data_IF_414801395441
#
_entry.id   IF_414801395441
#
_cell.length_a   1.000
_cell.length_b   1.000
_cell.length_c   1.000
_cell.angle_alpha   90.00
_cell.angle_beta   90.00
_cell.angle_gamma   90.00
#
_symmetry.space_group_name_H-M   'P 1'
#
loop_
_entity.id
_entity.type
_entity.pdbx_description
1 polymer ?
#
# COMPACT_ATOMS: atom_id res chain seq x y z
N UNK A 1 -2.49 -23.11 23.15
CA UNK A 1 -2.53 -23.34 21.88
C UNK A 1 -2.79 -21.72 21.01
N UNK A 2 -3.90 -21.30 21.72
CA UNK A 2 -4.54 -20.28 21.25
C UNK A 2 -3.76 -18.98 21.55
N UNK A 3 -3.36 -19.51 23.36
CA UNK A 3 -2.49 -18.53 23.85
C UNK A 3 -1.54 -18.34 23.40
N UNK A 4 -0.35 -19.07 22.76
CA UNK A 4 0.86 -18.85 21.83
C UNK A 4 0.68 -17.97 20.86
N UNK A 5 -0.46 -18.73 20.21
CA UNK A 5 -0.89 -17.83 18.91
C UNK A 5 -1.07 -16.43 18.84
N UNK A 6 -1.81 -16.19 20.19
CA UNK A 6 -1.96 -14.82 19.90
C UNK A 6 -0.88 -14.02 20.51
N UNK A 7 -0.13 -14.47 21.09
CA UNK A 7 1.00 -13.98 21.66
C UNK A 7 2.08 -14.02 20.44
N UNK A 8 1.98 -14.68 19.44
CA UNK A 8 3.10 -14.42 18.69
C UNK A 8 2.75 -13.50 17.41
N UNK A 9 0.71 -13.66 17.58
CA UNK A 9 0.93 -12.71 16.66
C UNK A 9 0.84 -10.46 17.48
N UNK A 10 0.58 -10.80 18.54
CA UNK A 10 1.16 -9.54 18.82
C UNK A 10 2.52 -8.93 18.83
N UNK A 11 3.10 -10.27 19.23
CA UNK A 11 4.54 -9.79 18.93
C UNK A 11 5.52 -9.34 17.46
N UNK A 12 4.78 -10.09 16.55
CA UNK A 12 4.86 -9.57 14.76
C UNK A 12 3.94 -8.69 13.93
N UNK A 13 3.51 -8.15 14.99
CA UNK A 13 2.09 -7.07 14.40
C UNK A 13 2.90 -6.15 14.08
N UNK A 14 3.01 -6.09 12.16
CA UNK A 14 3.78 -4.83 11.81
C UNK A 14 3.51 -3.74 11.74
N UNK A 15 4.72 -2.87 12.38
CA UNK A 15 4.33 -1.45 12.99
C UNK A 15 3.80 -0.49 11.52
N UNK A 16 4.37 -1.19 9.89
CA UNK A 16 3.90 -0.34 8.72
C UNK A 16 3.41 -1.15 8.42
N UNK A 17 2.09 -0.23 7.51
CA UNK A 17 1.25 -0.86 6.24
C UNK A 17 1.68 -0.24 4.95
N UNK A 18 2.38 -1.43 4.00
CA UNK A 18 2.95 -0.83 3.07
C UNK A 18 1.79 -0.25 2.01
N UNK A 19 0.82 -1.01 1.84
CA UNK A 19 -0.44 -0.90 1.23
C UNK A 19 -1.29 0.02 1.59
N UNK A 20 -2.53 0.82 1.85
CA UNK A 20 -3.67 0.85 2.78
C UNK A 20 -4.72 1.43 1.46
N UNK A 21 -6.19 0.62 1.58
CA UNK A 21 -7.15 1.46 1.25
C UNK A 21 -7.60 2.52 2.16
N UNK A 22 -7.55 3.56 2.22
CA UNK A 22 -8.05 4.34 3.27
C UNK A 22 -9.24 5.66 2.68
N UNK A 23 -10.58 6.05 3.38
CA UNK A 23 -11.03 6.77 2.75
C UNK A 23 -11.50 6.80 1.35
N UNK A 24 -11.46 5.98 0.44
CA UNK A 24 -11.61 6.11 -0.63
C UNK A 24 -10.91 6.38 -1.74
N UNK A 25 -9.30 5.96 -1.28
CA UNK A 25 -8.28 6.32 -1.92
C UNK A 25 -7.28 5.13 -1.61
N UNK A 26 -5.91 5.18 -2.40
CA UNK A 26 -5.01 3.90 -2.06
C UNK A 26 -3.81 4.97 -1.59
N UNK A 27 -3.63 4.44 -0.63
CA UNK A 27 -2.12 4.65 0.37
C UNK A 27 -1.48 4.40 0.38
N UNK A 28 0.32 4.42 -0.26
CA UNK A 28 1.18 3.76 -0.67
C UNK A 28 2.38 4.18 0.57
N UNK A 29 3.13 2.85 1.38
CA UNK A 29 4.45 3.52 2.10
C UNK A 29 5.41 3.79 1.00
N UNK A 30 6.11 5.37 1.10
CA UNK A 30 6.95 5.31 -0.04
C UNK A 30 8.20 4.72 0.28
N UNK A 31 8.68 3.72 -0.71
CA UNK A 31 9.76 3.40 -0.34
C UNK A 31 11.17 3.93 -0.59
N UNK A 32 11.12 4.87 -1.17
CA UNK A 32 12.18 5.49 -1.76
C UNK A 32 13.07 6.54 -0.60
N UNK A 33 12.28 6.86 0.19
CA UNK A 33 13.02 7.32 1.35
C UNK A 33 13.15 6.94 2.76
N UNK A 34 12.94 5.59 2.37
CA UNK A 34 13.19 4.44 3.70
C UNK A 34 14.51 4.26 3.46
N UNK A 35 15.64 3.84 4.66
CA UNK A 35 14.94 3.79 6.31
C UNK A 35 14.81 5.00 6.79
N UNK A 36 15.18 6.14 5.80
CA UNK A 36 15.58 7.64 6.91
C UNK A 36 14.17 8.54 7.74
N UNK A 37 12.70 8.59 6.19
CA UNK A 37 12.01 8.93 6.43
C UNK A 37 10.71 7.98 6.10
N UNK A 38 9.59 7.67 6.90
CA UNK A 38 8.45 7.29 6.39
C UNK A 38 7.33 7.86 5.94
N UNK A 39 6.95 8.51 5.16
CA UNK A 39 5.73 9.22 4.22
C UNK A 39 5.11 7.85 3.48
N UNK A 40 4.06 8.92 3.27
CA UNK A 40 3.12 8.40 2.49
C UNK A 40 2.18 8.91 1.50
N UNK A 41 2.07 8.59 -0.03
CA UNK A 41 1.50 8.96 -1.06
C UNK A 41 0.30 8.32 -1.56
N UNK A 42 -0.50 9.51 -1.57
CA UNK A 42 -1.53 8.86 -1.87
C UNK A 42 -2.15 9.20 -3.28
N UNK A 43 -2.87 7.63 -3.99
CA UNK A 43 -3.51 7.79 -5.39
C UNK A 43 -4.57 8.01 -5.26
N UNK A 44 -5.62 8.64 -5.74
CA UNK A 44 -6.81 9.23 -6.43
C UNK A 44 -7.45 8.87 -7.44
N UNK A 45 -6.17 8.86 -8.57
CA UNK A 45 -6.57 9.17 -9.95
C UNK A 45 -5.74 6.94 -10.75
N UNK A 46 -6.00 6.55 -11.41
CA UNK A 46 -5.43 5.64 -12.41
C UNK A 46 -4.08 6.03 -12.77
N UNK A 47 -3.78 7.45 -13.19
CA UNK A 47 -2.40 8.24 -13.94
C UNK A 47 -1.44 7.63 -12.43
N UNK A 48 -2.42 8.40 -11.19
CA UNK A 48 -1.30 8.48 -9.83
C UNK A 48 -0.68 6.89 -9.50
N UNK A 49 -1.96 5.85 -9.67
CA UNK A 49 -1.36 4.28 -9.28
C UNK A 49 -0.25 3.84 -10.60
N UNK A 50 -0.65 3.84 -11.33
CA UNK A 50 0.71 4.44 -12.18
C UNK A 50 1.63 5.01 -12.14
N UNK A 51 2.21 6.05 -12.08
CA UNK A 51 2.74 6.70 -11.33
C UNK A 51 3.61 5.76 -10.46
N UNK A 52 3.24 5.84 -9.01
CA UNK A 52 3.69 5.37 -8.46
C UNK A 52 4.06 4.05 -8.25
N UNK A 53 3.91 2.76 -9.41
CA UNK A 53 4.48 2.26 -9.61
C UNK A 53 5.85 2.49 -10.36
N UNK A 54 5.41 2.66 -11.76
CA UNK A 54 6.72 3.12 -12.17
C UNK A 54 8.02 4.26 -11.37
N UNK A 55 7.75 5.32 -10.74
CA UNK A 55 8.61 5.93 -9.98
C UNK A 55 9.36 5.27 -8.95
N UNK A 56 8.65 3.76 -8.41
CA UNK A 56 9.07 2.68 -7.67
C UNK A 56 8.43 3.62 -5.90
N UNK A 57 7.61 4.36 -6.17
CA UNK A 57 6.86 4.91 -4.79
C UNK A 57 6.49 2.95 -3.95
N UNK A 58 5.86 1.76 -4.46
CA UNK A 58 5.94 0.75 -4.21
C UNK A 58 6.41 -0.35 -4.99
N UNK A 59 7.40 -0.94 -4.53
CA UNK A 59 8.01 -1.83 -5.28
C UNK A 59 8.25 -3.24 -5.33
N UNK A 60 8.37 -4.33 -5.56
CA UNK A 60 8.32 -5.49 -5.31
C UNK A 60 7.24 -6.64 -5.75
N UNK A 61 7.14 -7.46 -6.75
CA UNK A 61 6.38 -8.24 -7.68
C UNK A 61 5.36 -8.57 -7.04
N UNK A 62 4.72 -8.95 -5.55
CA UNK A 62 3.70 -9.23 -5.18
C UNK A 62 2.81 -7.68 -4.76
N UNK A 63 3.75 -6.73 -4.33
CA UNK A 63 3.11 -5.59 -3.58
C UNK A 63 2.36 -4.57 -5.12
N UNK A 64 3.21 -4.44 -6.35
CA UNK A 64 3.13 -4.23 -7.61
C UNK A 64 1.78 -4.80 -7.76
N UNK A 65 1.49 -6.20 -7.63
CA UNK A 65 0.00 -6.76 -8.28
C UNK A 65 -0.93 -6.23 -7.65
N UNK A 66 -0.60 -6.37 -6.02
CA UNK A 66 -2.03 -5.69 -5.46
C UNK A 66 -1.85 -4.10 -5.73
N UNK A 67 -0.82 -3.39 -5.95
CA UNK A 67 -1.24 -2.01 -5.71
C UNK A 67 -2.13 -1.86 -7.50
N UNK A 68 -1.53 -2.25 -8.82
CA UNK A 68 -2.24 -2.47 -9.82
C UNK A 68 -3.99 -2.92 -9.83
N UNK A 69 -4.00 -4.17 -8.96
CA UNK A 69 -5.74 -4.29 -8.76
C UNK A 69 -6.49 -3.32 -8.13
N UNK A 70 -6.02 -2.66 -6.62
CA UNK A 70 -6.23 -1.40 -6.39
C UNK A 70 -6.44 -0.54 -7.67
N UNK A 71 -5.70 -0.19 -8.49
CA UNK A 71 -6.03 0.64 -9.74
C UNK A 71 -6.69 0.66 -10.68
N UNK A 72 -7.61 -0.86 -10.50
CA UNK A 72 -8.71 -0.75 -11.22
C UNK A 72 -9.64 -0.85 -10.45
N UNK A 73 -9.80 -0.85 -9.00
CA UNK A 73 -10.79 -0.23 -7.95
C UNK A 73 -11.06 1.25 -8.19
N UNK A 74 -9.78 2.31 -8.30
CA UNK A 74 -9.72 3.76 -8.53
C UNK A 74 -10.41 3.93 -10.00
N UNK A 75 -9.93 3.48 -11.30
CA UNK A 75 -10.74 3.25 -12.31
C UNK A 75 -11.98 3.34 -12.48
N UNK A 76 -12.99 2.49 -11.76
CA UNK A 76 -14.28 2.44 -11.59
C UNK A 76 -15.07 3.23 -10.58
N UNK A 77 -14.42 4.35 -9.93
CA UNK A 77 -13.99 5.14 -9.30
C UNK A 77 -14.44 6.87 -10.23
N UNK A 78 -13.15 6.73 -10.60
CA UNK A 78 -13.28 7.73 -11.54
C UNK A 78 -13.68 8.15 -12.96
N UNK A 79 -14.47 7.00 -13.34
CA UNK A 79 -15.26 7.10 -14.17
C UNK A 79 -16.70 7.67 -14.28
N UNK A 80 -16.88 8.31 -12.69
CA UNK A 80 -18.29 8.93 -12.12
C UNK A 80 -17.96 10.27 -12.22
#
# INVERSE_FOLDING_TARGET
MEKLVEEIRHRFKPKIRPIEWKDDRLVLLDQRVLPFETRYVEAKTVAEVAEAIRDMVVRGAPAIGITAAFGMVVALKEKK
#
